data_IF_363378606113
#
_entry.id   IF_363378606113
#
_cell.length_a   1.000
_cell.length_b   1.000
_cell.length_c   1.000
_cell.angle_alpha   90.00
_cell.angle_beta   90.00
_cell.angle_gamma   90.00
#
_symmetry.space_group_name_H-M   'P 1'
#
loop_
_entity.id
_entity.type
_entity.pdbx_description
1 polymer ?
#
# COMPACT_ATOMS: atom_id res chain seq x y z
N UNK A 1 14.68 -21.49 -37.52
CA UNK A 1 15.22 -19.88 -37.66
C UNK A 1 14.49 -18.89 -36.97
N UNK A 2 15.62 -18.45 -36.03
CA UNK A 2 15.60 -17.52 -34.64
C UNK A 2 15.62 -16.01 -35.19
N UNK A 3 14.42 -15.15 -35.19
CA UNK A 3 14.01 -13.82 -35.43
C UNK A 3 15.36 -13.17 -34.82
N UNK A 4 15.75 -12.13 -35.82
CA UNK A 4 17.01 -11.18 -35.04
C UNK A 4 16.73 -10.25 -33.74
N UNK A 5 17.12 -9.57 -33.37
CA UNK A 5 16.45 -9.28 -32.02
C UNK A 5 16.51 -7.85 -32.60
N UNK A 6 15.24 -7.05 -32.49
CA UNK A 6 15.27 -5.52 -32.60
C UNK A 6 16.36 -4.82 -32.45
N UNK A 7 16.49 -3.44 -33.16
CA UNK A 7 17.44 -2.78 -33.20
C UNK A 7 17.78 -1.95 -31.69
N UNK A 8 18.12 -1.31 -31.18
CA UNK A 8 18.57 -0.75 -30.01
C UNK A 8 17.65 0.98 -29.84
N UNK A 9 18.01 1.64 -31.68
CA UNK A 9 16.91 3.13 -31.23
C UNK A 9 15.39 1.78 -31.27
N UNK A 10 14.85 1.18 -31.56
CA UNK A 10 13.66 0.85 -31.51
C UNK A 10 13.22 0.54 -30.23
N UNK A 11 13.93 -0.08 -29.77
CA UNK A 11 13.68 -0.23 -27.72
C UNK A 11 13.95 1.06 -26.79
N UNK A 12 14.81 2.01 -27.62
CA UNK A 12 14.43 3.24 -26.90
C UNK A 12 13.31 4.16 -27.03
N UNK A 13 12.61 3.92 -28.40
CA UNK A 13 11.86 4.72 -28.60
C UNK A 13 10.10 4.20 -28.09
N UNK A 14 10.32 2.98 -27.83
CA UNK A 14 9.56 2.54 -26.95
C UNK A 14 9.43 2.73 -25.25
N UNK A 15 10.80 3.10 -24.50
CA UNK A 15 10.96 3.28 -23.60
C UNK A 15 10.20 5.04 -23.26
N UNK A 16 10.45 5.79 -24.12
CA UNK A 16 9.59 7.24 -24.05
C UNK A 16 8.39 7.31 -24.74
N UNK A 17 7.50 5.95 -24.54
CA UNK A 17 6.31 6.38 -24.63
C UNK A 17 5.62 6.35 -22.97
N UNK A 18 4.45 7.64 -23.03
CA UNK A 18 4.32 7.83 -21.53
C UNK A 18 3.36 6.26 -21.40
N UNK A 19 3.48 5.71 -20.12
CA UNK A 19 2.87 4.48 -20.21
C UNK A 19 1.37 4.41 -19.58
N UNK A 20 0.80 4.61 -20.66
CA UNK A 20 -1.11 5.01 -20.76
C UNK A 20 -1.52 3.52 -19.53
N UNK A 21 -2.18 3.88 -18.24
CA UNK A 21 -2.76 2.43 -17.56
C UNK A 21 -3.56 2.01 -18.22
N UNK A 22 -2.92 0.95 -19.14
CA UNK A 22 -3.28 0.33 -19.65
C UNK A 22 -4.45 -0.52 -18.66
N UNK A 23 -5.57 -0.33 -19.12
CA UNK A 23 -7.19 -1.21 -18.18
C UNK A 23 -6.34 -2.67 -18.23
N UNK A 24 -6.70 -3.50 -16.88
CA UNK A 24 -5.86 -4.58 -17.04
C UNK A 24 -6.85 -5.46 -17.94
N UNK A 25 -6.29 -6.16 -18.31
CA UNK A 25 -6.64 -7.00 -19.51
C UNK A 25 -6.94 -8.54 -18.61
N UNK A 26 -8.41 -8.71 -17.94
CA UNK A 26 -8.94 -9.45 -17.25
C UNK A 26 -8.68 -11.07 -18.18
N UNK A 27 -7.75 -11.64 -17.03
CA UNK A 27 -7.45 -13.44 -17.42
C UNK A 27 -8.50 -14.11 -17.60
N UNK A 28 -8.51 -15.09 -18.80
CA UNK A 28 -9.23 -15.52 -19.27
C UNK A 28 -9.13 -16.77 -18.56
N UNK A 29 -10.47 -16.98 -17.39
CA UNK A 29 -10.81 -18.08 -16.64
C UNK A 29 -11.51 -18.22 -15.44
N UNK A 30 -11.59 -16.62 -15.00
CA UNK A 30 -12.15 -16.14 -13.27
C UNK A 30 -13.24 -15.65 -13.49
N UNK A 31 -14.34 -15.91 -14.07
CA UNK A 31 -15.63 -15.32 -14.21
C UNK A 31 -16.94 -15.61 -12.70
N UNK A 32 -16.25 -16.02 -11.62
CA UNK A 32 -16.89 -15.54 -10.39
C UNK A 32 -17.72 -14.65 -10.67
N UNK A 33 -18.80 -14.36 -9.70
CA UNK A 33 -19.67 -13.07 -9.48
C UNK A 33 -18.16 -12.23 -8.56
N UNK A 34 -17.67 -11.07 -8.90
CA UNK A 34 -17.02 -10.44 -7.91
C UNK A 34 -17.29 -10.43 -6.59
N UNK A 35 -17.09 -11.13 -5.25
CA UNK A 35 -17.10 -10.62 -3.55
C UNK A 35 -17.10 -9.15 -4.21
N UNK A 36 -18.36 -8.50 -3.45
CA UNK A 36 -18.85 -7.36 -3.63
C UNK A 36 -17.73 -6.81 -2.92
N UNK A 37 -17.97 -7.10 -1.10
CA UNK A 37 -17.26 -6.88 -0.16
C UNK A 37 -15.79 -6.92 0.04
N UNK A 38 -15.38 -8.37 -0.54
CA UNK A 38 -14.15 -8.15 -1.30
C UNK A 38 -13.24 -7.01 -1.76
N UNK A 39 -13.96 -6.73 -3.04
CA UNK A 39 -14.00 -5.43 -3.61
C UNK A 39 -14.36 -3.86 -2.83
N UNK A 40 -14.72 -3.96 -1.98
CA UNK A 40 -15.20 -2.66 -1.36
C UNK A 40 -14.20 -2.65 -0.11
N UNK A 41 -13.47 -4.09 0.50
CA UNK A 41 -12.71 -3.85 1.69
C UNK A 41 -11.04 -3.74 0.72
N UNK A 42 -10.96 -4.17 0.07
CA UNK A 42 -9.71 -4.28 -0.90
C UNK A 42 -9.07 -2.76 -1.66
N UNK A 43 -10.54 -1.79 -2.16
CA UNK A 43 -10.67 -0.32 -2.21
C UNK A 43 -10.76 0.02 -1.66
N UNK A 44 -10.73 -0.18 -0.06
CA UNK A 44 -10.98 0.96 0.97
C UNK A 44 -12.35 2.05 0.68
N UNK A 45 -13.44 1.28 0.55
CA UNK A 45 -14.41 1.48 0.04
C UNK A 45 -14.37 2.73 -0.62
N UNK A 46 -14.15 2.10 -1.68
CA UNK A 46 -13.93 3.09 -2.75
C UNK A 46 -12.92 4.15 -3.08
N UNK A 47 -11.64 4.55 -2.12
CA UNK A 47 -11.11 5.37 -2.13
C UNK A 47 -9.65 5.04 -3.34
N UNK A 48 -9.60 3.68 -3.53
CA UNK A 48 -8.89 3.42 -4.82
C UNK A 48 -9.19 3.93 -6.06
N UNK A 49 -10.25 4.08 -6.12
CA UNK A 49 -11.03 4.55 -7.84
C UNK A 49 -10.58 5.96 -7.78
N UNK A 50 -10.07 6.80 -6.87
CA UNK A 50 -9.64 7.82 -7.16
C UNK A 50 -8.70 8.01 -8.26
N UNK A 51 -8.42 9.03 -9.47
CA UNK A 51 -8.09 8.36 -10.68
C UNK A 51 -6.70 9.15 -10.89
N UNK A 52 -6.19 9.51 -9.40
CA UNK A 52 -4.78 10.42 -9.30
C UNK A 52 -4.49 9.66 -8.00
N UNK A 53 -2.85 9.17 -8.31
CA UNK A 53 -2.37 8.68 -6.88
C UNK A 53 -3.80 7.67 -5.74
N UNK A 54 -4.15 6.98 -5.92
CA UNK A 54 -4.96 6.08 -5.71
C UNK A 54 -4.50 5.44 -3.90
N UNK A 55 -2.95 5.09 -4.17
CA UNK A 55 -2.46 4.35 -2.83
C UNK A 55 -2.43 6.37 -1.92
N UNK A 56 -2.32 7.29 -2.82
CA UNK A 56 -2.23 8.32 -1.46
C UNK A 56 -3.74 8.44 -0.98
N UNK A 57 -4.66 8.27 -1.86
CA UNK A 57 -6.12 8.25 -1.19
C UNK A 57 -6.27 7.28 -0.17
N UNK A 58 -6.12 6.21 -0.73
CA UNK A 58 -6.12 5.18 0.63
C UNK A 58 -5.39 5.27 1.65
N UNK A 59 -4.38 5.95 1.97
CA UNK A 59 -3.39 6.60 2.85
C UNK A 59 -4.23 7.57 3.72
N UNK A 60 -4.50 8.33 2.94
CA UNK A 60 -5.51 9.62 3.43
C UNK A 60 -6.76 9.12 4.15
N UNK A 61 -7.29 7.89 3.71
CA UNK A 61 -8.58 7.04 4.51
C UNK A 61 -8.74 6.71 5.07
N UNK A 62 -6.81 6.49 5.65
CA UNK A 62 -6.04 5.60 6.83
C UNK A 62 -6.45 6.23 8.13
N UNK A 63 -6.21 7.71 7.60
CA UNK A 63 -6.01 8.97 8.55
C UNK A 63 -6.90 8.42 9.73
N UNK A 64 -8.45 8.72 9.39
CA UNK A 64 -9.22 8.98 10.12
C UNK A 64 -9.46 7.78 10.99
N UNK A 65 -9.45 6.49 10.31
CA UNK A 65 -9.91 5.01 10.93
C UNK A 65 -8.08 5.01 12.14
N UNK A 66 -7.08 5.50 11.61
CA UNK A 66 -6.07 5.26 13.10
C UNK A 66 -6.42 6.37 14.16
N UNK A 67 -7.07 7.90 13.82
CA UNK A 67 -7.38 8.44 14.55
C UNK A 67 -8.47 7.97 15.96
N UNK A 68 -9.40 6.75 15.03
CA UNK A 68 -10.69 6.10 15.95
C UNK A 68 -9.73 5.45 16.53
N UNK A 69 -8.91 4.37 15.93
CA UNK A 69 -8.24 2.98 16.49
C UNK A 69 -6.99 3.64 17.40
N UNK A 70 -6.63 4.77 17.67
CA UNK A 70 -5.75 5.09 18.16
C UNK A 70 -6.10 5.61 19.90
N UNK A 71 -7.36 5.52 19.92
CA UNK A 71 -8.41 5.50 21.72
C UNK A 71 -7.92 4.39 21.97
N UNK A 72 -8.10 3.02 21.66
CA UNK A 72 -7.77 1.78 21.99
C UNK A 72 -6.42 1.55 22.89
N UNK A 73 -6.55 0.78 23.60
CA UNK A 73 -5.74 0.16 24.27
C UNK A 73 -4.34 -0.19 23.91
N UNK A 74 -2.91 -0.15 23.20
CA UNK A 74 -2.03 -0.13 22.75
C UNK A 74 -2.43 -2.12 22.08
N UNK A 75 -2.36 -2.57 22.57
CA UNK A 75 -2.73 -4.28 22.30
C UNK A 75 -3.68 -4.28 21.55
N UNK A 76 -5.06 -3.52 21.52
CA UNK A 76 -6.07 -3.69 21.22
C UNK A 76 -5.89 -2.87 19.36
N UNK A 77 -5.44 -2.09 19.94
CA UNK A 77 -4.97 -1.22 18.56
C UNK A 77 -4.25 -2.32 17.65
N UNK A 78 -2.94 -2.85 18.02
CA UNK A 78 -2.14 -3.71 17.39
C UNK A 78 -2.88 -4.97 17.08
N UNK A 79 -4.10 -5.65 17.41
CA UNK A 79 -5.04 -6.82 17.30
C UNK A 79 -5.69 -6.37 16.14
N UNK A 80 -5.96 -4.58 16.05
CA UNK A 80 -7.25 -4.04 14.65
C UNK A 80 -6.33 -4.08 14.32
N UNK A 81 -4.91 -3.69 14.11
CA UNK A 81 -4.32 -3.33 12.72
C UNK A 81 -3.65 -4.81 12.11
N UNK A 82 -3.29 -5.54 13.02
CA UNK A 82 -3.27 -7.23 12.77
C UNK A 82 -4.73 -7.44 11.71
N UNK A 83 -6.07 -7.42 11.99
CA UNK A 83 -6.88 -7.77 11.35
C UNK A 83 -7.96 -7.02 10.44
N UNK A 84 -6.93 -5.85 10.03
CA UNK A 84 -6.98 -5.20 8.35
C UNK A 84 -6.09 -5.79 8.06
N UNK A 85 -4.66 -5.98 8.27
CA UNK A 85 -3.79 -6.85 7.65
C UNK A 85 -4.30 -7.81 6.92
N UNK A 86 -4.73 -9.15 7.69
CA UNK A 86 -5.27 -10.23 7.28
C UNK A 86 -6.55 -10.04 6.56
N UNK A 87 -7.30 -9.31 6.99
CA UNK A 87 -8.43 -9.39 5.88
C UNK A 87 -8.28 -8.67 4.85
N UNK A 88 -7.21 -8.17 4.47
CA UNK A 88 -6.93 -7.08 3.92
C UNK A 88 -6.25 -8.01 2.97
N UNK A 89 -5.05 -9.28 3.21
CA UNK A 89 -4.52 -10.12 2.49
C UNK A 89 -5.61 -10.69 1.52
N UNK A 90 -6.77 -11.51 2.29
CA UNK A 90 -7.42 -12.30 1.78
C UNK A 90 -8.64 -11.66 0.60
N UNK A 91 -8.45 -10.14 0.98
CA UNK A 91 -9.29 -9.21 0.07
C UNK A 91 -8.74 -8.64 -1.32
N UNK A 92 -7.10 -8.30 -1.05
CA UNK A 92 -6.54 -8.24 -2.12
C UNK A 92 -6.28 -9.47 -2.80
N UNK A 93 -6.07 -10.64 -2.63
CA UNK A 93 -5.97 -11.83 -3.29
C UNK A 93 -6.91 -11.76 -3.98
N UNK A 94 -8.17 -11.38 -3.80
CA UNK A 94 -9.34 -12.08 -4.41
C UNK A 94 -9.37 -10.47 -5.59
N UNK A 95 -9.42 -9.44 -5.16
CA UNK A 95 -9.59 -8.38 -6.12
C UNK A 95 -8.64 -8.33 -6.97
N UNK A 96 -7.50 -8.99 -6.67
CA UNK A 96 -6.34 -9.51 -7.82
C UNK A 96 -6.71 -9.67 -8.76
N UNK A 97 -7.44 -11.60 -8.38
CA UNK A 97 -8.06 -11.83 -9.42
C UNK A 97 -8.84 -11.43 -10.67
N UNK A 98 -10.06 -10.72 -9.46
CA UNK A 98 -10.69 -9.87 -10.44
C UNK A 98 -10.45 -8.66 -11.47
N UNK A 99 -9.21 -8.29 -10.75
CA UNK A 99 -8.48 -7.25 -11.99
C UNK A 99 -7.74 -7.80 -12.78
N UNK A 100 -7.35 -8.84 -12.35
CA UNK A 100 -6.44 -9.95 -13.34
C UNK A 100 -5.11 -9.13 -13.26
N UNK A 101 -4.55 -8.74 -12.03
CA UNK A 101 -3.07 -8.15 -11.93
C UNK A 101 -3.60 -8.63 -10.05
N UNK A 102 -2.37 -9.53 -9.35
CA UNK A 102 -2.03 -9.34 -8.01
C UNK A 102 -1.92 -7.62 -7.33
N UNK A 103 -1.04 -7.14 -7.86
CA UNK A 103 -0.94 -5.57 -7.41
C UNK A 103 -1.62 -4.52 -8.12
N UNK A 104 -2.77 -4.65 -8.24
CA UNK A 104 -3.98 -3.77 -9.01
C UNK A 104 -3.90 -2.13 -8.32
N UNK A 105 -3.68 -0.65 -8.88
CA UNK A 105 -3.42 0.36 -8.28
C UNK A 105 -4.95 0.62 -7.72
N UNK A 106 -6.03 -0.36 -7.96
CA UNK A 106 -7.47 -0.02 -7.07
C UNK A 106 -7.49 -0.86 -5.55
N UNK A 107 -6.74 -1.60 -5.33
CA UNK A 107 -6.34 -2.45 -4.00
C UNK A 107 -5.33 -1.27 -3.46
N UNK A 108 -5.91 -0.77 -2.00
CA UNK A 108 -5.78 0.42 -1.12
C UNK A 108 -5.68 -0.29 0.52
N UNK A 109 -6.06 -1.22 0.59
CA UNK A 109 -6.34 -2.10 1.83
C UNK A 109 -4.58 -1.80 2.43
N UNK A 110 -3.94 -2.20 1.69
CA UNK A 110 -2.41 -2.22 2.31
C UNK A 110 -1.66 -1.16 2.52
N UNK A 111 -1.61 0.04 1.57
CA UNK A 111 -1.36 1.01 2.18
C UNK A 111 -2.24 1.75 3.11
N UNK A 112 -3.39 1.25 4.10
CA UNK A 112 -4.48 1.21 5.07
C UNK A 112 -3.78 0.40 6.31
N UNK A 113 -3.50 -0.54 6.29
CA UNK A 113 -2.77 -1.66 6.92
C UNK A 113 -1.35 -1.20 6.94
N UNK A 114 -0.47 -0.51 6.50
CA UNK A 114 0.88 -0.02 6.30
C UNK A 114 1.14 1.26 6.83
N UNK A 115 -0.22 2.55 6.55
CA UNK A 115 -0.25 3.64 7.59
C UNK A 115 -0.73 3.42 9.07
N UNK A 116 -1.59 2.07 9.53
CA UNK A 116 -1.72 1.93 10.92
C UNK A 116 -0.85 1.23 11.52
N UNK A 117 0.23 0.52 10.87
CA UNK A 117 1.74 -0.02 11.48
C UNK A 117 2.82 1.06 11.24
N UNK A 118 2.41 2.47 10.37
CA UNK A 118 3.73 3.38 10.57
C UNK A 118 2.99 3.89 12.31
N UNK A 119 1.82 4.07 12.48
CA UNK A 119 1.46 5.22 13.46
C UNK A 119 1.29 3.97 15.02
N UNK A 120 1.93 2.95 14.90
CA UNK A 120 1.44 2.11 16.17
C UNK A 120 2.30 2.42 17.26
N UNK A 121 3.10 3.11 17.26
CA UNK A 121 4.15 2.96 18.97
C UNK A 121 4.17 5.52 18.55
N UNK A 122 3.51 5.80 18.06
CA UNK A 122 3.17 7.12 17.51
C UNK A 122 2.43 7.75 18.55
N UNK A 123 2.63 8.81 19.35
CA UNK A 123 1.45 9.85 19.91
C UNK A 123 0.47 10.07 18.90
N UNK A 124 -0.73 10.45 19.68
CA UNK A 124 -1.74 11.19 18.52
C UNK A 124 -1.16 12.75 18.76
N UNK A 125 -1.66 12.84 17.43
CA UNK A 125 -1.70 14.36 17.20
C UNK A 125 -1.05 14.85 15.81
N UNK A 126 -1.08 16.04 15.40
CA UNK A 126 -1.27 16.32 14.04
C UNK A 126 0.20 16.66 13.57
N UNK A 127 0.83 16.46 14.37
CA UNK A 127 2.33 16.38 13.35
C UNK A 127 2.99 15.06 13.21
N UNK A 128 2.45 13.63 14.24
CA UNK A 128 2.82 12.41 13.81
C UNK A 128 1.68 11.95 12.69
N UNK A 129 1.01 12.21 12.69
CA UNK A 129 0.33 12.31 11.69
C UNK A 129 0.65 12.30 10.02
N UNK A 130 0.68 13.29 10.07
CA UNK A 130 1.33 14.22 8.94
C UNK A 130 2.76 13.50 8.65
N UNK A 131 3.61 13.66 9.35
CA UNK A 131 5.03 13.06 9.19
C UNK A 131 4.56 11.69 9.06
N UNK A 132 4.13 10.84 9.89
CA UNK A 132 3.64 9.58 9.23
C UNK A 132 3.17 9.18 7.70
N UNK A 133 2.22 9.82 7.67
CA UNK A 133 1.80 9.93 6.29
C UNK A 133 2.71 10.14 5.16
N UNK A 134 3.75 11.44 5.36
CA UNK A 134 4.48 11.10 3.82
C UNK A 134 6.00 10.38 3.94
N UNK A 135 6.55 9.88 5.62
CA UNK A 135 7.53 9.15 5.85
C UNK A 135 6.65 7.83 5.38
N UNK A 136 5.34 7.41 5.47
CA UNK A 136 4.88 6.01 4.65
C UNK A 136 4.65 6.18 3.25
N UNK A 137 4.11 7.17 2.49
CA UNK A 137 3.72 7.61 1.23
C UNK A 137 5.67 7.32 0.93
N UNK A 138 6.88 7.58 1.51
CA UNK A 138 8.12 7.80 0.82
C UNK A 138 8.58 6.40 0.77
N UNK A 139 8.70 5.93 1.69
CA UNK A 139 8.76 4.28 1.75
C UNK A 139 8.00 3.20 0.83
N UNK A 140 7.07 3.22 1.25
CA UNK A 140 6.14 2.84 0.17
C UNK A 140 6.53 2.93 -1.48
N UNK A 141 7.11 4.11 -2.01
CA UNK A 141 7.20 3.91 -3.21
C UNK A 141 9.04 3.45 -3.30
N UNK A 142 9.92 4.06 -2.51
CA UNK A 142 11.17 4.01 -2.50
C UNK A 142 11.72 2.22 -2.53
N UNK A 143 10.42 1.66 -1.28
CA UNK A 143 10.52 -0.53 -0.97
C UNK A 143 11.84 -0.39 -0.96
N UNK A 144 12.37 -0.14 0.41
CA UNK A 144 13.53 -0.45 1.04
C UNK A 144 13.46 -1.68 1.30
N UNK A 145 14.68 -2.23 1.87
CA UNK A 145 14.80 -3.83 1.94
C UNK A 145 14.24 -3.92 3.28
N UNK A 146 13.33 -4.93 4.12
CA UNK A 146 12.55 -5.78 3.28
C UNK A 146 11.18 -5.53 2.24
N UNK A 147 10.92 -4.43 2.09
CA UNK A 147 9.67 -4.13 1.48
C UNK A 147 9.44 -4.39 -0.13
N UNK A 148 11.35 -4.33 -0.96
CA UNK A 148 11.33 -4.78 -2.24
C UNK A 148 11.60 -6.23 -2.40
N UNK A 149 11.72 -7.29 -0.74
CA UNK A 149 11.72 -8.55 -1.62
C UNK A 149 10.21 -9.44 -1.90
N UNK A 150 9.49 -8.24 -0.80
CA UNK A 150 7.95 -8.80 -1.47
C UNK A 150 7.32 -8.32 -2.10
N UNK A 151 7.37 -6.88 -2.76
CA UNK A 151 7.49 -6.71 -4.03
C UNK A 151 7.90 -7.18 -5.15
N UNK A 152 9.00 -7.67 -5.32
CA UNK A 152 10.12 -8.01 -6.69
C UNK A 152 9.96 -9.94 -6.76
N UNK A 153 9.52 -10.42 -5.45
CA UNK A 153 9.31 -12.11 -5.41
C UNK A 153 8.53 -12.88 -5.91
N UNK A 154 8.84 -13.29 -7.48
CA UNK A 154 7.74 -13.98 -7.74
C UNK A 154 6.63 -14.86 -6.42
N UNK A 155 7.09 -15.58 -5.63
CA UNK A 155 6.47 -15.77 -4.53
C UNK A 155 5.24 -15.05 -3.95
N UNK A 156 5.60 -14.09 -4.44
CA UNK A 156 4.85 -13.03 -3.86
C UNK A 156 4.25 -12.08 -4.26
N UNK A 157 4.08 -12.44 -5.32
CA UNK A 157 2.96 -12.03 -6.27
C UNK A 157 1.34 -11.91 -6.13
N UNK A 158 1.01 -12.03 -4.97
CA UNK A 158 -0.34 -12.36 -4.09
C UNK A 158 -1.29 -11.60 -2.89
N UNK A 159 -1.93 -11.37 -2.80
CA UNK A 159 -2.52 -10.66 -1.94
C UNK A 159 -1.90 -10.35 -0.43
N UNK A 160 -0.78 -11.87 0.27
CA UNK A 160 -0.31 -11.83 0.90
C UNK A 160 0.96 -10.84 0.77
N UNK A 161 1.55 -10.61 -0.67
CA UNK A 161 3.07 -10.05 -0.96
C UNK A 161 2.81 -8.84 -1.15
N UNK A 162 1.33 -8.09 -1.77
CA UNK A 162 0.76 -6.82 -1.73
C UNK A 162 0.88 -5.78 -0.63
N UNK A 163 0.18 -6.88 0.74
CA UNK A 163 -0.06 -6.42 2.27
C UNK A 163 1.52 -5.78 2.72
N UNK A 164 2.35 -6.89 2.64
CA UNK A 164 3.31 -7.55 3.34
C UNK A 164 4.45 -6.55 3.09
N UNK A 165 4.60 -5.68 1.72
CA UNK A 165 5.65 -4.88 1.35
C UNK A 165 4.93 -3.51 1.94
N UNK A 166 3.68 -3.06 2.27
CA UNK A 166 3.47 -1.68 2.56
C UNK A 166 3.83 -1.88 4.33
N UNK A 167 3.87 -3.15 4.87
CA UNK A 167 3.82 -3.34 6.33
C UNK A 167 5.32 -3.45 6.45
N UNK A 168 5.85 -3.67 5.93
CA UNK A 168 7.62 -3.24 5.80
C UNK A 168 7.66 -2.06 5.68
N UNK A 169 7.52 -1.16 4.66
CA UNK A 169 7.56 0.30 4.51
C UNK A 169 6.81 0.73 5.64
N UNK A 170 6.04 0.33 6.34
CA UNK A 170 5.24 0.72 7.66
C UNK A 170 6.31 1.14 8.76
N UNK A 171 7.12 -0.10 9.05
CA UNK A 171 8.27 -0.05 9.99
C UNK A 171 8.65 0.60 9.99
N UNK A 172 10.00 1.21 8.44
CA UNK A 172 11.12 2.47 8.45
C UNK A 172 9.92 3.66 8.53
N UNK A 173 8.80 4.01 8.14
CA UNK A 173 8.15 5.01 8.49
C UNK A 173 7.52 5.36 9.78
N UNK A 174 7.22 4.18 10.63
CA UNK A 174 7.43 4.56 11.76
C UNK A 174 9.00 4.68 12.29
N UNK A 175 9.82 4.05 12.52
CA UNK A 175 10.76 4.80 12.88
C UNK A 175 11.56 6.02 12.52
N UNK A 176 10.93 6.88 11.38
CA UNK A 176 11.50 7.77 10.65
C UNK A 176 10.55 8.79 11.48
N UNK A 177 9.03 8.90 11.46
CA UNK A 177 8.57 9.45 12.07
C UNK A 177 8.65 9.76 13.65
N UNK A 178 8.86 8.91 14.35
CA UNK A 178 9.35 8.72 15.79
C UNK A 178 10.81 9.65 16.12
N UNK A 179 11.82 9.82 15.07
CA UNK A 179 13.12 10.40 15.13
C UNK A 179 12.38 12.14 14.85
N UNK A 180 11.52 11.81 14.10
CA UNK A 180 11.03 13.24 13.64
C UNK A 180 10.25 14.36 15.19
N UNK A 181 9.35 13.07 15.92
CA UNK A 181 8.90 13.20 17.20
C UNK A 181 9.86 13.56 18.26
N UNK A 182 11.07 12.83 18.80
CA UNK A 182 12.15 12.91 19.20
C UNK A 182 12.90 14.45 18.90
N UNK A 183 13.49 14.53 17.68
CA UNK A 183 13.82 16.25 17.11
C UNK A 183 12.52 17.10 17.50
N UNK A 184 11.37 17.02 17.78
CA UNK A 184 10.69 18.25 17.66
C UNK A 184 10.37 18.30 19.11
N UNK A 185 10.27 17.43 19.98
CA UNK A 185 10.39 17.58 21.49
C UNK A 185 11.71 18.74 21.95
N UNK A 186 12.96 18.11 21.48
CA UNK A 186 14.12 18.85 21.71
C UNK A 186 14.03 19.92 21.45
N UNK A 187 12.97 20.86 20.59
CA UNK A 187 13.41 22.10 20.01
C UNK A 187 11.87 22.58 20.76
N UNK A 188 11.39 21.75 21.65
CA UNK A 188 10.06 22.47 22.29
C UNK A 188 8.75 22.60 21.26
N UNK A 189 8.74 22.40 20.63
CA UNK A 189 7.24 22.16 19.56
C UNK A 189 6.37 21.23 20.08
N UNK A 190 6.69 20.36 21.06
CA UNK A 190 5.91 19.21 21.59
C UNK A 190 5.55 18.44 23.31
#
# INVERSE_FOLDING_TARGET
MSTPPRPAAERAADASVPQVVRKPRRLPGDRGPAPKLSLAWATFFGAGYVPVAPGTAGTAAAVPLWWVLSHLPWPLYLLATAAVALTGMAAAERAGRYYGVADSGHIVIDEVAGYLLTMSLLPRGLLPAVAGFVWFRLFDVLKPWPARFFDRDPRWKNGAGVVLDDLAAGVWACAATWLVQIAASRLGWT
#
